data_IF_117835120624
#
_entry.id   IF_117835120624
#
_cell.length_a   1.000
_cell.length_b   1.000
_cell.length_c   1.000
_cell.angle_alpha   90.00
_cell.angle_beta   90.00
_cell.angle_gamma   90.00
#
_symmetry.space_group_name_H-M   'P 1'
#
loop_
_entity.id
_entity.type
_entity.pdbx_description
1 polymer ?
#
# COMPACT_ATOMS: atom_id res chain seq x y z
N UNK A 1 -33.84 57.86 -12.07
CA UNK A 1 -34.02 57.36 -10.27
C UNK A 1 -33.99 55.84 -10.92
N UNK A 2 -34.70 55.19 -11.76
CA UNK A 2 -34.79 53.65 -12.11
C UNK A 2 -33.23 52.82 -11.83
N UNK A 3 -32.46 53.42 -12.98
CA UNK A 3 -30.75 53.12 -13.08
C UNK A 3 -30.31 52.72 -11.96
N UNK A 4 -30.14 54.11 -10.58
CA UNK A 4 -29.41 53.46 -9.53
C UNK A 4 -30.44 52.50 -8.35
N UNK A 5 -31.18 51.92 -8.78
CA UNK A 5 -31.95 51.13 -8.12
C UNK A 5 -31.52 49.59 -8.99
N UNK A 6 -31.48 49.20 -9.72
CA UNK A 6 -30.97 48.45 -10.29
C UNK A 6 -29.55 48.04 -10.66
N UNK A 7 -28.34 48.98 -10.01
CA UNK A 7 -27.37 48.55 -9.97
C UNK A 7 -26.65 48.41 -8.08
N UNK A 8 -27.74 48.64 -7.86
CA UNK A 8 -27.86 48.32 -6.29
C UNK A 8 -28.06 46.68 -6.06
N UNK A 9 -28.90 46.20 -6.64
CA UNK A 9 -29.24 44.78 -6.73
C UNK A 9 -28.28 43.92 -7.47
N UNK A 10 -27.89 44.19 -8.38
CA UNK A 10 -26.73 43.26 -9.58
C UNK A 10 -25.21 43.29 -8.40
N UNK A 11 -24.77 44.13 -7.96
CA UNK A 11 -23.84 44.39 -6.40
C UNK A 11 -24.40 43.31 -5.36
N UNK A 12 -25.72 42.98 -4.60
CA UNK A 12 -25.86 42.83 -4.14
C UNK A 12 -25.70 41.18 -4.24
N UNK A 13 -26.44 40.71 -5.53
CA UNK A 13 -26.29 39.18 -6.20
C UNK A 13 -24.45 38.93 -6.12
N UNK A 14 -23.73 39.64 -6.15
CA UNK A 14 -22.22 38.79 -6.58
C UNK A 14 -21.67 38.90 -4.92
N UNK A 15 -22.38 39.45 -4.30
CA UNK A 15 -21.65 39.22 -2.97
C UNK A 15 -22.24 37.59 -2.48
N UNK A 16 -23.61 37.43 -2.45
CA UNK A 16 -23.38 36.02 -2.45
C UNK A 16 -23.40 35.14 -3.00
N UNK A 17 -22.94 34.74 -4.28
CA UNK A 17 -22.30 33.94 -5.41
C UNK A 17 -20.89 33.38 -4.83
N UNK A 18 -20.37 34.79 -3.94
CA UNK A 18 -18.72 34.35 -3.62
C UNK A 18 -18.86 33.38 -1.89
N UNK A 19 -19.97 33.13 -1.40
CA UNK A 19 -19.81 32.50 0.16
C UNK A 19 -20.11 31.06 0.12
N UNK A 20 -20.25 30.18 -1.60
CA UNK A 20 -20.53 28.96 -1.89
C UNK A 20 -19.40 28.31 -2.39
N UNK A 21 -18.38 28.50 -2.45
CA UNK A 21 -17.45 28.10 -3.17
C UNK A 21 -15.92 27.31 -2.20
N UNK A 22 -16.20 27.28 -1.19
CA UNK A 22 -15.61 26.58 0.05
C UNK A 22 -16.23 25.99 0.37
N UNK A 23 -16.62 24.66 0.30
CA UNK A 23 -16.98 23.59 1.09
C UNK A 23 -15.80 22.73 2.15
N UNK A 24 -15.01 23.38 2.72
CA UNK A 24 -14.29 22.62 3.38
C UNK A 24 -14.76 21.30 3.67
N UNK A 25 -14.49 20.38 2.57
CA UNK A 25 -13.90 19.04 2.61
C UNK A 25 -12.90 18.54 4.27
N UNK A 26 -14.23 18.48 5.11
CA UNK A 26 -13.32 17.78 6.26
C UNK A 26 -12.12 16.67 5.63
N UNK A 27 -11.20 16.68 6.34
CA UNK A 27 -9.66 15.80 6.09
C UNK A 27 -10.54 14.23 6.44
N UNK A 28 -11.23 13.54 5.49
CA UNK A 28 -11.08 12.21 5.62
C UNK A 28 -10.20 11.49 6.28
N UNK A 29 -10.72 10.64 7.03
CA UNK A 29 -9.40 10.05 7.64
C UNK A 29 -9.13 8.98 6.64
N UNK A 30 -7.30 9.29 6.64
CA UNK A 30 -6.56 7.88 5.99
C UNK A 30 -7.44 6.27 5.65
N UNK A 31 -7.58 6.45 4.59
CA UNK A 31 -8.11 4.75 4.44
C UNK A 31 -7.21 4.15 3.78
N UNK A 32 -6.83 2.55 4.02
CA UNK A 32 -6.17 1.63 3.51
C UNK A 32 -6.29 1.85 2.10
N UNK A 33 -7.23 1.42 1.76
CA UNK A 33 -7.79 1.54 0.57
C UNK A 33 -7.29 2.13 -0.84
N UNK A 34 -6.79 1.75 -1.88
CA UNK A 34 -5.94 1.37 -3.07
C UNK A 34 -4.82 0.70 -3.06
N UNK A 35 -4.50 1.17 -4.33
CA UNK A 35 -2.79 0.61 -4.69
C UNK A 35 -1.38 1.57 -4.23
N UNK A 36 -1.27 1.36 -3.55
CA UNK A 36 0.43 0.98 -2.84
C UNK A 36 1.49 0.75 -3.30
N UNK A 37 2.82 1.57 -3.69
CA UNK A 37 4.15 1.24 -4.27
C UNK A 37 4.73 0.86 -2.89
N UNK A 38 5.77 0.19 -2.75
CA UNK A 38 6.52 -0.28 -1.89
C UNK A 38 7.58 1.27 -1.50
N UNK A 39 8.12 1.70 -0.50
CA UNK A 39 9.29 2.55 -0.48
C UNK A 39 10.51 2.23 0.25
N UNK A 40 10.03 1.61 0.88
CA UNK A 40 11.17 1.02 1.58
C UNK A 40 11.00 -0.30 2.12
N UNK A 41 11.32 -1.61 2.24
CA UNK A 41 11.76 -2.89 3.39
C UNK A 41 12.44 -2.67 4.18
N UNK A 42 12.41 -2.67 5.63
CA UNK A 42 13.57 -2.68 6.50
C UNK A 42 13.00 -3.75 7.54
N UNK A 43 14.66 -4.18 7.93
CA UNK A 43 15.26 -5.60 9.07
C UNK A 43 15.47 -4.51 10.37
N UNK A 44 14.89 -4.69 11.78
CA UNK A 44 15.73 -4.47 12.36
C UNK A 44 16.77 -5.39 12.87
N UNK A 45 18.31 -4.77 13.32
CA UNK A 45 19.10 -5.58 14.19
C UNK A 45 18.81 -6.02 15.46
N UNK A 46 18.73 -6.47 16.07
CA UNK A 46 18.24 -6.49 17.54
C UNK A 46 19.32 -6.61 18.98
N UNK A 47 20.49 -6.64 18.03
CA UNK A 47 21.95 -6.40 18.91
C UNK A 47 22.44 -4.99 18.82
N UNK A 48 22.29 -4.17 18.11
CA UNK A 48 22.40 -2.87 17.60
C UNK A 48 21.35 -2.17 17.70
N UNK A 49 20.19 -2.52 16.86
CA UNK A 49 19.18 -1.42 17.03
C UNK A 49 18.96 -0.92 15.68
N UNK A 50 19.60 -1.41 14.96
CA UNK A 50 19.45 -0.51 13.90
C UNK A 50 18.50 -0.99 12.83
N UNK A 51 18.30 -0.28 11.88
CA UNK A 51 17.48 -0.69 10.87
C UNK A 51 18.25 -0.38 9.28
N UNK A 52 18.14 -1.47 8.64
CA UNK A 52 19.06 -1.86 7.43
C UNK A 52 18.00 -2.78 6.22
N UNK A 53 18.02 -2.45 4.91
CA UNK A 53 17.38 -2.49 3.61
C UNK A 53 17.40 -4.30 4.13
N UNK A 54 16.18 -4.95 3.95
CA UNK A 54 15.83 -6.26 3.85
C UNK A 54 16.19 -6.93 2.83
N UNK A 55 16.93 -7.63 2.66
CA UNK A 55 17.92 -8.36 1.35
C UNK A 55 17.94 -7.65 0.22
N UNK A 56 19.12 -6.62 0.83
CA UNK A 56 19.46 -5.72 -0.05
C UNK A 56 18.45 -4.20 -0.78
N UNK A 57 17.19 -4.59 -0.50
CA UNK A 57 16.24 -3.58 -1.13
C UNK A 57 15.33 -4.64 -1.64
N UNK A 58 14.07 -4.04 -1.18
CA UNK A 58 12.86 -4.75 -1.90
C UNK A 58 11.82 -3.89 -2.88
N UNK A 59 10.89 -4.02 -4.28
CA UNK A 59 10.15 -3.30 -4.78
C UNK A 59 9.03 -3.80 -4.25
N UNK A 60 7.50 -3.31 -5.13
CA UNK A 60 6.18 -3.82 -4.87
C UNK A 60 5.14 -3.20 -5.08
N UNK A 61 3.90 -3.27 -4.70
CA UNK A 61 2.69 -3.12 -4.81
C UNK A 61 2.09 -4.04 -3.31
N UNK A 62 1.18 -3.23 -3.27
CA UNK A 62 -0.24 -3.34 -2.10
C UNK A 62 -1.44 -2.82 -2.71
N UNK A 63 -2.64 -3.82 -3.11
CA UNK A 63 -3.36 -3.17 -3.28
C UNK A 63 -4.57 -3.66 -2.26
N UNK A 64 -5.44 -2.52 -1.98
CA UNK A 64 -6.67 -3.04 -1.67
C UNK A 64 -7.36 -2.26 -2.35
N UNK A 65 -8.72 -3.49 -2.76
CA UNK A 65 -9.88 -2.74 -3.75
C UNK A 65 -10.67 -2.14 -3.30
N UNK A 66 -11.15 -1.49 -2.15
CA UNK A 66 -11.94 -1.15 -1.19
C UNK A 66 -13.41 -2.42 -1.07
N UNK A 67 -13.66 -3.41 -1.69
CA UNK A 67 -14.15 -3.87 -1.29
C UNK A 67 -13.91 -5.33 -0.34
N UNK A 68 -12.95 -5.37 0.03
CA UNK A 68 -12.47 -6.58 0.81
C UNK A 68 -11.60 -7.25 0.17
N UNK A 69 -10.91 -7.12 -0.81
CA UNK A 69 -9.70 -8.04 -1.53
C UNK A 69 -8.43 -7.20 -1.35
N UNK A 70 -7.52 -8.09 -0.49
CA UNK A 70 -5.88 -7.56 -0.74
C UNK A 70 -5.23 -8.20 -2.07
N UNK A 71 -3.83 -7.41 -2.57
CA UNK A 71 -2.91 -8.03 -3.79
C UNK A 71 -1.74 -7.53 -3.17
N UNK A 72 -0.95 -8.73 -2.73
CA UNK A 72 0.54 -8.44 -2.46
C UNK A 72 1.35 -8.65 -3.55
N UNK A 73 2.38 -7.71 -4.34
CA UNK A 73 3.88 -8.42 -4.68
C UNK A 73 4.96 -7.92 -4.68
N UNK A 74 5.45 -8.43 -3.68
CA UNK A 74 6.98 -7.68 -3.50
C UNK A 74 8.22 -8.68 -4.48
N UNK A 75 9.53 -8.21 -4.86
CA UNK A 75 10.10 -8.63 -5.89
C UNK A 75 11.54 -7.33 -5.13
N UNK A 76 12.91 -8.08 -5.72
CA UNK A 76 13.91 -7.98 -5.99
C UNK A 76 14.03 -6.62 -6.06
N UNK A 77 14.74 -5.42 -5.59
CA UNK A 77 14.78 -4.19 -6.09
C UNK A 77 15.40 -3.99 -7.55
N UNK A 78 14.62 -3.83 -8.65
CA UNK A 78 15.16 -3.35 -10.23
C UNK A 78 14.77 -4.51 -10.64
N UNK A 79 14.06 -6.07 -10.28
CA UNK A 79 13.62 -6.80 -10.78
C UNK A 79 13.82 -6.61 -12.26
N UNK A 80 12.85 -5.46 -12.72
CA UNK A 80 12.51 -5.42 -14.37
C UNK A 80 13.72 -5.45 -15.05
N UNK A 81 15.25 -5.00 -14.75
CA UNK A 81 16.17 -4.60 -15.17
C UNK A 81 17.44 -6.23 -15.25
N UNK A 82 16.50 -7.23 -15.09
CA UNK A 82 17.10 -8.61 -14.45
C UNK A 82 18.09 -9.03 -15.84
N UNK A 83 17.56 -8.76 -17.00
CA UNK A 83 17.80 -9.37 -18.00
C UNK A 83 17.51 -10.97 -18.66
N UNK A 84 16.46 -11.15 -17.59
CA UNK A 84 16.46 -12.69 -17.68
C UNK A 84 15.50 -13.35 -18.17
N UNK A 85 15.15 -14.52 -18.70
CA UNK A 85 13.68 -14.76 -18.83
C UNK A 85 13.17 -16.03 -18.47
N UNK A 86 11.87 -16.20 -17.76
CA UNK A 86 11.60 -17.19 -16.83
C UNK A 86 10.39 -17.82 -17.98
N UNK A 87 10.80 -18.95 -17.87
CA UNK A 87 9.61 -19.87 -18.54
C UNK A 87 8.62 -20.12 -18.10
N UNK A 88 7.46 -20.17 -18.57
CA UNK A 88 6.05 -20.49 -18.31
C UNK A 88 5.52 -21.95 -18.78
N UNK A 89 4.77 -22.44 -17.34
CA UNK A 89 4.22 -23.87 -17.31
C UNK A 89 4.90 -24.81 -18.26
N UNK A 90 6.33 -25.04 -17.25
CA UNK A 90 7.70 -25.58 -18.27
C UNK A 90 7.91 -26.77 -16.78
N UNK A 91 8.69 -27.88 -16.69
CA UNK A 91 8.72 -28.71 -15.48
C UNK A 91 10.49 -28.52 -15.21
N UNK A 92 10.83 -27.36 -16.21
CA UNK A 92 12.25 -27.08 -15.67
C UNK A 92 12.63 -25.46 -15.87
N UNK A 93 13.90 -25.28 -15.05
CA UNK A 93 13.86 -23.95 -14.97
C UNK A 93 15.25 -24.05 -14.73
N UNK A 94 16.33 -22.23 -15.79
CA UNK A 94 17.92 -22.44 -15.30
C UNK A 94 17.82 -22.11 -14.10
N UNK A 95 19.02 -22.35 -13.49
CA UNK A 95 19.36 -22.33 -11.77
C UNK A 95 19.38 -20.88 -11.47
N UNK A 96 19.98 -19.65 -12.32
CA UNK A 96 19.97 -18.22 -12.11
C UNK A 96 18.49 -18.26 -12.30
N UNK A 97 17.86 -18.56 -13.47
CA UNK A 97 16.40 -17.96 -13.44
C UNK A 97 15.55 -17.80 -11.72
N UNK A 98 15.72 -19.33 -11.80
CA UNK A 98 14.68 -20.15 -10.52
C UNK A 98 15.62 -19.18 -8.91
N UNK A 99 16.73 -18.68 -8.93
CA UNK A 99 17.25 -17.66 -7.97
C UNK A 99 16.54 -16.62 -7.96
N UNK A 100 16.18 -16.24 -9.09
CA UNK A 100 15.83 -14.58 -9.26
C UNK A 100 14.14 -14.83 -9.00
N UNK A 101 13.95 -15.82 -9.52
CA UNK A 101 12.21 -16.04 -9.06
C UNK A 101 11.79 -15.99 -7.79
N UNK A 102 12.61 -16.58 -6.62
CA UNK A 102 12.49 -17.27 -5.69
C UNK A 102 12.51 -16.04 -4.98
N UNK A 103 12.81 -15.14 -5.40
CA UNK A 103 13.27 -13.54 -4.38
C UNK A 103 12.03 -12.69 -4.44
N UNK A 104 11.11 -13.28 -4.80
CA UNK A 104 9.46 -13.09 -4.95
C UNK A 104 8.79 -13.20 -3.89
N UNK A 105 7.84 -12.59 -3.37
CA UNK A 105 6.57 -12.80 -2.75
C UNK A 105 5.40 -12.44 -2.75
N UNK A 106 4.49 -12.76 -3.23
CA UNK A 106 3.07 -12.63 -4.00
C UNK A 106 2.02 -13.35 -3.74
N UNK A 107 0.78 -12.81 -3.00
CA UNK A 107 -0.54 -13.78 -2.90
C UNK A 107 -1.41 -12.36 -3.20
N UNK A 108 -3.04 -13.37 -3.19
CA UNK A 108 -4.27 -12.64 -3.22
C UNK A 108 -5.07 -12.90 -2.22
N UNK A 109 -6.07 -11.90 -1.95
CA UNK A 109 -6.95 -12.78 -0.74
C UNK A 109 -7.96 -11.74 -0.77
N UNK A 110 -8.58 -11.91 0.66
CA UNK A 110 -9.60 -10.86 1.29
C UNK A 110 -8.49 -10.66 2.81
N UNK A 111 -8.84 -9.26 2.91
CA UNK A 111 -8.72 -8.50 4.03
C UNK A 111 -9.68 -8.25 4.88
N UNK A 112 -9.73 -7.44 6.21
CA UNK A 112 -10.20 -7.24 7.17
C UNK A 112 -9.59 -6.33 8.27
N UNK A 113 -9.96 -4.95 8.45
CA UNK A 113 -9.69 -4.16 9.28
C UNK A 113 -9.87 -4.06 10.48
N UNK A 114 -9.45 -4.26 11.42
CA UNK A 114 -9.34 -3.90 13.02
C UNK A 114 -9.06 -2.13 13.58
N UNK A 115 -10.07 -1.25 13.56
CA UNK A 115 -9.43 -0.12 13.47
C UNK A 115 -9.16 0.47 15.27
N UNK A 116 -10.02 -0.47 15.98
CA UNK A 116 -9.24 -0.39 17.49
C UNK A 116 -8.03 -0.93 17.68
N UNK A 117 -7.67 -1.84 16.99
CA UNK A 117 -6.33 -2.59 17.60
C UNK A 117 -5.49 -2.06 16.29
N UNK A 118 -5.57 -1.13 15.08
CA UNK A 118 -4.63 -0.15 13.75
C UNK A 118 -4.21 -1.82 13.25
N UNK A 119 -4.68 -3.21 13.56
CA UNK A 119 -4.58 -4.39 12.66
C UNK A 119 -5.05 -4.45 11.23
N UNK A 120 -4.41 -4.79 10.58
CA UNK A 120 -4.97 -5.37 9.54
C UNK A 120 -4.90 -7.20 8.88
N UNK A 121 -5.70 -8.08 8.69
CA UNK A 121 -5.80 -9.26 8.45
C UNK A 121 -5.95 -9.69 7.37
N UNK A 122 -5.07 -10.65 6.57
CA UNK A 122 -5.03 -10.82 5.09
C UNK A 122 -5.26 -12.42 4.92
N UNK A 123 -6.52 -12.83 4.81
CA UNK A 123 -6.68 -14.20 4.46
C UNK A 123 -6.04 -14.97 2.77
N UNK A 124 -5.28 -15.64 3.16
CA UNK A 124 -4.50 -15.71 1.59
C UNK A 124 -5.54 -16.87 0.34
N UNK A 125 -6.11 -16.41 -0.54
CA UNK A 125 -6.51 -17.40 -1.31
C UNK A 125 -5.89 -17.45 -2.78
N UNK A 126 -4.80 -17.57 -2.54
CA UNK A 126 -3.36 -17.59 -3.30
C UNK A 126 -2.30 -17.13 -3.25
N UNK A 127 -0.95 -17.89 -3.11
CA UNK A 127 0.59 -17.47 -2.64
C UNK A 127 1.56 -17.69 -3.84
N UNK A 128 2.36 -17.54 -3.92
CA UNK A 128 3.45 -18.00 -5.00
C UNK A 128 4.26 -19.24 -3.89
N UNK A 129 3.63 -19.22 -2.68
CA UNK A 129 4.17 -20.40 -2.02
C UNK A 129 2.88 -21.34 -1.60
N UNK A 130 3.13 -22.72 -1.84
CA UNK A 130 1.49 -23.38 -1.57
C UNK A 130 1.36 -23.55 0.37
N UNK A 131 2.58 -23.89 0.62
CA UNK A 131 2.54 -24.06 1.92
C UNK A 131 1.91 -22.65 2.53
N UNK A 132 1.12 -21.63 2.00
CA UNK A 132 0.97 -19.91 3.19
C UNK A 132 -0.11 -20.09 2.20
N UNK A 133 -0.87 -20.82 1.49
CA UNK A 133 -2.19 -21.08 1.01
C UNK A 133 -3.36 -21.51 2.24
N UNK A 134 -4.22 -20.40 2.29
CA UNK A 134 -5.68 -20.66 2.94
C UNK A 134 -5.17 -20.09 4.60
N UNK A 135 -3.61 -19.31 5.23
CA UNK A 135 -3.59 -19.15 6.05
C UNK A 135 -3.55 -17.36 6.44
N UNK A 136 -3.83 -16.64 7.38
CA UNK A 136 -4.22 -15.74 7.80
C UNK A 136 -2.57 -14.69 7.67
N UNK A 137 -2.50 -14.18 7.71
CA UNK A 137 -1.53 -12.70 7.80
C UNK A 137 -1.64 -11.75 8.57
N UNK A 138 -1.49 -10.98 9.87
CA UNK A 138 -1.59 -10.32 10.25
C UNK A 138 -0.55 -9.05 10.23
N UNK A 139 -0.80 -7.60 9.86
CA UNK A 139 -0.15 -6.14 9.84
C UNK A 139 -0.71 -5.61 10.79
N UNK A 140 0.13 -4.72 12.00
CA UNK A 140 0.08 -3.74 12.56
C UNK A 140 0.41 -2.65 11.91
N UNK A 141 -0.90 -1.34 11.32
CA UNK A 141 -0.42 -0.33 10.51
C UNK A 141 -0.69 0.78 11.18
N UNK A 142 -0.02 1.66 10.47
CA UNK A 142 -0.76 3.26 11.09
C UNK A 142 -0.69 4.49 9.39
N UNK A 143 -0.75 5.27 9.81
CA UNK A 143 -0.34 6.31 8.20
C UNK A 143 0.43 7.21 9.10
N UNK A 144 1.61 8.07 8.04
CA UNK A 144 2.63 9.52 8.60
C UNK A 144 2.07 10.19 7.58
N UNK A 145 1.72 11.08 7.55
CA UNK A 145 1.08 11.60 5.97
C UNK A 145 0.62 10.69 5.15
N UNK A 146 1.08 11.13 4.03
CA UNK A 146 0.56 10.15 2.75
C UNK A 146 1.15 7.97 2.43
N UNK A 147 2.22 8.04 3.99
CA UNK A 147 3.33 7.19 3.89
C UNK A 147 2.31 6.14 4.85
N UNK A 148 1.86 4.90 4.53
CA UNK A 148 1.18 3.90 5.26
C UNK A 148 2.02 3.11 5.36
N UNK A 149 2.24 3.13 6.97
CA UNK A 149 3.86 2.23 7.58
C UNK A 149 3.00 0.96 8.20
N UNK A 150 3.43 -0.72 7.91
CA UNK A 150 2.61 -1.73 8.10
C UNK A 150 4.11 -2.65 8.75
N UNK A 151 3.93 -3.91 9.59
CA UNK A 151 4.85 -4.32 10.46
C UNK A 151 4.24 -5.55 10.97
N UNK A 152 4.71 -6.69 10.49
CA UNK A 152 4.32 -7.86 10.87
C UNK A 152 3.86 -8.18 12.21
N UNK A 153 2.60 -8.95 12.79
CA UNK A 153 2.22 -9.22 14.09
C UNK A 153 3.18 -10.54 14.69
N UNK A 154 3.14 -11.52 13.88
CA UNK A 154 3.87 -12.33 13.86
C UNK A 154 5.39 -12.30 14.35
N UNK A 155 5.42 -12.68 15.86
CA UNK A 155 7.24 -13.14 16.00
C UNK A 155 8.19 -13.19 14.94
N UNK A 156 8.24 -14.00 13.99
CA UNK A 156 8.95 -14.89 13.03
C UNK A 156 9.60 -13.50 12.07
N UNK A 157 8.57 -12.62 11.70
CA UNK A 157 8.54 -11.25 11.12
C UNK A 157 8.47 -9.78 11.72
N UNK A 158 8.27 -9.64 13.12
CA UNK A 158 8.46 -8.68 13.87
C UNK A 158 9.65 -7.64 13.73
N UNK A 159 10.48 -8.11 13.37
CA UNK A 159 11.84 -7.05 13.40
C UNK A 159 11.44 -6.01 11.50
N UNK A 160 10.12 -6.75 10.79
CA UNK A 160 10.00 -6.05 9.36
C UNK A 160 9.90 -5.15 9.65
N UNK A 161 9.87 -3.75 8.93
CA UNK A 161 9.28 -2.80 8.77
C UNK A 161 8.91 -2.27 6.78
N UNK A 162 7.59 -2.33 6.50
CA UNK A 162 7.40 -2.13 5.05
C UNK A 162 6.82 -0.43 5.45
N UNK A 163 6.76 0.41 4.29
CA UNK A 163 6.58 1.63 4.21
C UNK A 163 5.91 1.83 2.36
N UNK A 164 4.92 2.06 2.32
CA UNK A 164 4.21 2.22 1.18
C UNK A 164 3.59 3.36 1.14
N UNK A 165 4.12 4.00 -0.24
CA UNK A 165 3.23 5.33 -0.99
C UNK A 165 2.29 5.40 -1.52
N UNK A 166 1.12 6.70 -1.56
CA UNK A 166 -0.02 5.83 -2.57
C UNK A 166 0.31 5.88 -4.07
N UNK A 167 0.27 5.16 -4.77
CA UNK A 167 0.21 4.75 -6.42
C UNK A 167 -0.61 5.90 -6.29
N UNK A 168 0.12 7.38 -7.60
CA UNK A 168 -0.75 8.08 -8.10
C UNK A 168 -1.55 7.10 -9.69
#
# INVERSE_FOLDING_TARGET
>A
MRIMIILKYVFFVGILAFSFSCQNKKPTNPTITGLWKLESMKVRDTATNTWSHYRGGMDGYLLYDGNGHVALHLYEKGYEKAGIEFPNFNDSIPLEALRHITKSYYYMGNYKVSEKDSIVSHYKLSHSNPSEFGLTAERRFYFRGDTLVMQPVERKNSKLKLKWLKAE
#
